data_IF_436450757353
#
_entry.id   IF_436450757353
#
_cell.length_a   1.000
_cell.length_b   1.000
_cell.length_c   1.000
_cell.angle_alpha   90.00
_cell.angle_beta   90.00
_cell.angle_gamma   90.00
#
_symmetry.space_group_name_H-M   'P 1'
#
loop_
_entity.id
_entity.type
_entity.pdbx_description
1 polymer ?
#
# COMPACT_ATOMS: atom_id res chain seq x y z
N UNK A 1 -13.92 37.30 33.77
CA UNK A 1 -12.55 36.90 33.54
C UNK A 1 -12.65 35.97 32.00
N UNK A 2 -12.10 36.76 30.90
CA UNK A 2 -12.37 36.61 29.33
C UNK A 2 -11.53 35.35 29.05
N UNK A 3 -12.33 34.63 27.90
CA UNK A 3 -11.57 33.05 27.80
C UNK A 3 -10.49 34.16 26.40
N UNK A 4 -9.59 33.85 26.07
CA UNK A 4 -8.91 33.68 24.88
C UNK A 4 -9.18 33.13 23.62
N UNK A 5 -9.35 33.41 22.40
CA UNK A 5 -9.98 32.71 21.84
C UNK A 5 -8.57 31.60 20.76
N UNK A 6 -7.38 31.90 21.10
CA UNK A 6 -6.42 31.27 20.60
C UNK A 6 -6.45 29.97 20.27
N UNK A 7 -6.73 29.04 21.09
CA UNK A 7 -6.96 27.60 21.75
C UNK A 7 -7.48 26.71 20.30
N UNK A 8 -8.95 27.15 19.62
CA UNK A 8 -9.85 26.87 18.64
C UNK A 8 -9.02 26.59 17.58
N UNK A 9 -8.21 27.39 16.79
CA UNK A 9 -7.75 27.47 15.40
C UNK A 9 -6.28 25.96 15.43
N UNK A 10 -6.03 25.90 16.71
CA UNK A 10 -4.73 24.78 16.92
C UNK A 10 -5.14 23.17 16.73
N UNK A 11 -6.67 23.08 16.93
CA UNK A 11 -7.01 21.66 17.48
C UNK A 11 -7.78 21.53 15.89
N UNK A 12 -8.30 22.63 15.12
CA UNK A 12 -8.98 22.58 13.59
C UNK A 12 -7.72 22.12 12.27
N UNK A 13 -6.67 22.50 12.65
CA UNK A 13 -5.24 22.44 11.50
C UNK A 13 -4.51 21.44 11.91
N UNK A 14 -4.29 20.10 12.81
CA UNK A 14 -4.13 18.99 12.61
C UNK A 14 -5.13 18.07 11.78
N UNK A 15 -6.27 18.51 11.72
CA UNK A 15 -7.25 17.57 10.54
C UNK A 15 -7.12 17.36 9.32
N UNK A 16 -6.06 17.85 9.20
CA UNK A 16 -5.69 18.18 7.22
C UNK A 16 -4.41 17.71 6.96
N UNK A 17 -3.85 17.35 7.44
CA UNK A 17 -2.35 16.54 7.40
C UNK A 17 -2.35 15.08 7.95
N UNK A 18 -3.66 13.95 7.40
CA UNK A 18 -3.83 12.75 7.52
C UNK A 18 -3.25 12.41 5.92
N UNK A 19 -1.56 11.89 6.32
CA UNK A 19 -0.73 11.14 5.08
C UNK A 19 -1.58 9.44 5.20
N UNK A 20 -2.18 9.10 4.19
CA UNK A 20 -2.61 7.82 3.83
C UNK A 20 -1.23 6.79 2.94
N UNK A 21 -1.07 5.89 4.42
CA UNK A 21 -0.13 4.93 3.63
C UNK A 21 -0.78 4.17 3.15
N UNK A 22 -0.89 4.33 1.46
CA UNK A 22 -2.03 3.24 0.83
C UNK A 22 -1.05 2.07 0.22
N UNK A 23 -1.17 0.97 0.69
CA UNK A 23 -0.36 -0.45 -0.20
C UNK A 23 -1.03 0.06 -1.46
N UNK A 24 -0.07 -0.32 -2.07
CA UNK A 24 -0.94 0.45 -3.61
C UNK A 24 -0.27 -0.94 -4.17
N UNK A 25 -1.56 -1.55 -5.14
CA UNK A 25 -1.70 -2.90 -5.43
C UNK A 25 -1.33 -2.52 -6.78
N UNK A 26 -1.11 -3.49 -7.98
CA UNK A 26 -1.29 -3.34 -9.59
C UNK A 26 -2.11 -3.83 -10.19
N UNK A 27 -2.11 -3.64 -11.41
CA UNK A 27 -3.13 -4.68 -12.50
C UNK A 27 -1.83 -5.30 -13.57
N UNK A 28 -1.48 -6.49 -13.09
CA UNK A 28 -0.31 -6.99 -14.00
C UNK A 28 -0.94 -7.25 -15.20
N UNK A 29 -2.31 -7.12 -15.39
CA UNK A 29 -2.94 -8.12 -16.52
C UNK A 29 -3.64 -7.38 -17.53
N UNK A 30 -3.98 -5.71 -17.01
CA UNK A 30 -4.60 -4.97 -17.62
C UNK A 30 -3.16 -4.86 -18.87
N UNK A 31 -4.02 -4.79 -20.20
CA UNK A 31 -3.31 -4.32 -21.41
C UNK A 31 -1.41 -5.16 -21.43
N UNK A 32 -1.66 -6.49 -21.15
CA UNK A 32 -0.60 -7.43 -20.44
C UNK A 32 0.65 -7.27 -21.99
N UNK A 33 -0.35 -7.51 -23.61
CA UNK A 33 0.82 -7.76 -24.60
C UNK A 33 0.76 -6.29 -25.15
N UNK A 34 0.36 -4.97 -24.27
CA UNK A 34 1.07 -3.81 -24.65
C UNK A 34 2.20 -3.52 -24.90
N UNK A 35 3.14 -3.62 -26.05
CA UNK A 35 4.88 -3.24 -26.05
C UNK A 35 5.15 -2.07 -24.83
N UNK A 36 5.95 -1.93 -24.18
CA UNK A 36 5.94 -0.94 -23.48
C UNK A 36 8.10 -0.97 -23.66
N UNK A 37 8.46 0.15 -23.87
CA UNK A 37 9.74 0.42 -24.05
C UNK A 37 10.57 -0.18 -22.54
N UNK A 38 11.86 -0.48 -22.69
CA UNK A 38 12.13 -0.64 -21.27
C UNK A 38 13.08 0.51 -20.67
N UNK A 39 13.39 0.56 -19.76
CA UNK A 39 13.06 1.44 -19.01
C UNK A 39 14.93 1.18 -17.82
N UNK A 40 15.57 0.27 -18.16
CA UNK A 40 16.65 -0.44 -17.66
C UNK A 40 17.55 0.60 -17.40
N UNK A 41 18.40 1.35 -18.55
CA UNK A 41 18.88 2.13 -18.85
C UNK A 41 18.68 3.31 -17.85
N UNK A 42 17.31 3.82 -18.19
CA UNK A 42 16.72 4.92 -17.42
C UNK A 42 16.60 5.11 -15.94
N UNK A 43 16.39 3.56 -15.59
CA UNK A 43 16.64 3.68 -13.86
C UNK A 43 18.13 2.93 -13.42
N UNK A 44 18.99 2.21 -13.90
CA UNK A 44 20.17 2.80 -14.16
C UNK A 44 20.67 4.36 -13.96
N UNK A 45 20.25 4.88 -15.33
CA UNK A 45 21.01 6.02 -14.81
C UNK A 45 20.65 7.18 -13.60
N UNK A 46 19.15 7.32 -13.40
CA UNK A 46 18.96 7.90 -11.98
C UNK A 46 19.57 6.92 -10.49
N UNK A 47 19.71 5.92 -10.47
CA UNK A 47 19.78 4.88 -9.41
C UNK A 47 21.56 5.45 -9.18
N UNK A 48 22.16 5.46 -10.09
CA UNK A 48 23.94 5.40 -10.14
C UNK A 48 24.06 7.10 -9.67
N UNK A 49 23.33 7.39 -10.38
CA UNK A 49 23.28 9.40 -9.86
C UNK A 49 22.96 9.51 -8.31
N UNK A 50 21.97 8.95 -7.91
CA UNK A 50 21.29 9.06 -6.23
C UNK A 50 22.62 8.51 -5.43
N UNK A 51 23.39 7.19 -5.83
CA UNK A 51 24.38 7.05 -5.46
C UNK A 51 25.53 7.26 -5.52
N UNK A 52 26.06 8.04 -6.98
CA UNK A 52 27.30 8.91 -6.55
C UNK A 52 27.17 10.20 -6.02
N UNK A 53 25.85 10.58 -5.54
CA UNK A 53 25.26 11.94 -5.00
C UNK A 53 25.53 11.69 -3.00
N UNK A 54 24.83 10.20 -2.98
CA UNK A 54 25.18 9.71 -1.55
C UNK A 54 26.60 9.70 -1.46
N UNK A 55 27.80 8.86 -2.40
CA UNK A 55 29.30 8.85 -1.75
C UNK A 55 29.79 10.17 -1.93
N UNK A 56 29.47 11.11 -2.83
CA UNK A 56 30.17 12.20 -2.22
C UNK A 56 29.44 13.45 -1.29
N UNK A 57 28.46 12.73 -0.44
CA UNK A 57 27.91 13.08 0.75
C UNK A 57 28.85 12.63 2.45
N UNK A 58 29.32 11.28 1.84
CA UNK A 58 29.21 10.64 2.80
C UNK A 58 31.17 10.50 2.89
N UNK A 59 31.12 10.99 4.63
CA UNK A 59 32.68 11.91 5.02
C UNK A 59 33.46 10.31 5.67
N UNK A 60 34.81 10.32 4.74
CA UNK A 60 35.58 9.34 5.29
C UNK A 60 34.94 8.02 4.61
N UNK A 61 35.48 7.08 5.07
CA UNK A 61 35.01 5.56 5.12
C UNK A 61 34.09 5.50 6.08
N UNK A 62 33.04 5.99 6.40
CA UNK A 62 31.42 5.51 7.51
C UNK A 62 30.65 5.35 7.04
N UNK A 63 30.33 3.76 7.45
CA UNK A 63 29.87 2.73 6.51
C UNK A 63 28.05 3.19 6.59
N UNK A 64 28.04 3.26 8.08
CA UNK A 64 27.03 3.80 8.77
C UNK A 64 25.81 5.28 8.02
N UNK A 65 27.33 6.41 8.04
CA UNK A 65 26.72 7.66 7.22
C UNK A 65 26.62 7.00 5.80
N UNK A 66 27.26 6.18 4.88
CA UNK A 66 27.01 6.12 3.48
C UNK A 66 25.63 5.13 3.30
N UNK A 67 25.24 4.36 3.69
CA UNK A 67 23.97 3.69 3.93
C UNK A 67 22.85 4.61 4.27
N UNK A 68 22.96 5.64 5.25
CA UNK A 68 22.08 6.69 5.41
C UNK A 68 21.76 8.00 4.58
N UNK A 69 22.90 8.35 3.67
CA UNK A 69 23.41 8.92 2.71
C UNK A 69 22.66 8.59 1.23
N UNK A 70 22.64 7.06 1.34
CA UNK A 70 22.29 6.47 0.19
C UNK A 70 20.68 6.31 -0.02
N UNK A 71 20.19 6.08 1.59
CA UNK A 71 18.60 5.86 1.31
C UNK A 71 18.15 7.10 1.76
N UNK A 72 18.77 8.30 2.29
CA UNK A 72 18.33 9.69 1.88
C UNK A 72 18.09 10.39 0.76
N UNK A 73 18.90 9.90 -0.49
CA UNK A 73 19.23 10.40 -1.87
C UNK A 73 18.09 9.16 -2.65
N UNK A 74 17.87 7.77 -2.11
CA UNK A 74 16.74 7.29 -3.39
C UNK A 74 15.53 8.11 -2.53
N UNK A 75 15.38 8.17 -1.13
CA UNK A 75 14.20 8.63 -0.92
C UNK A 75 13.93 10.44 -1.16
N UNK A 76 14.81 10.97 -1.52
CA UNK A 76 15.00 12.64 -2.06
C UNK A 76 13.27 12.93 -2.67
N UNK A 77 12.82 12.01 -3.38
CA UNK A 77 11.37 12.52 -4.43
C UNK A 77 10.14 12.51 -3.65
N UNK A 78 10.36 11.43 -2.55
CA UNK A 78 8.95 10.70 -2.09
C UNK A 78 8.16 11.23 -1.73
N UNK A 79 6.68 11.18 -1.72
CA UNK A 79 5.91 12.01 -2.02
C UNK A 79 5.14 11.29 0.23
N UNK A 80 4.85 12.69 0.08
CA UNK A 80 3.98 13.01 1.81
C UNK A 80 4.58 11.65 2.90
N UNK A 81 5.83 12.67 3.49
CA UNK A 81 6.35 12.24 4.72
C UNK A 81 7.00 10.73 4.70
N UNK A 82 7.48 10.74 3.41
CA UNK A 82 8.00 9.27 2.81
C UNK A 82 7.29 7.59 2.56
N UNK A 83 5.90 8.38 2.51
CA UNK A 83 4.58 7.14 2.26
C UNK A 83 4.76 6.24 0.92
N UNK A 84 5.76 7.36 -0.38
CA UNK A 84 5.80 6.19 -1.43
C UNK A 84 7.02 6.87 -1.93
N UNK A 85 8.04 5.05 -1.86
CA UNK A 85 9.24 5.22 -1.71
C UNK A 85 9.58 6.23 -3.42
N UNK A 86 11.03 6.87 -3.02
CA UNK A 86 11.62 7.96 -4.00
C UNK A 86 11.80 7.18 -5.51
N UNK A 87 11.91 6.04 -5.80
CA UNK A 87 12.47 5.60 -7.03
C UNK A 87 11.08 5.18 -7.41
N UNK A 88 9.96 4.71 -6.55
CA UNK A 88 8.28 4.33 -7.09
C UNK A 88 7.75 5.89 -7.35
N UNK A 89 7.74 6.78 -6.93
CA UNK A 89 7.35 7.91 -7.37
C UNK A 89 8.10 9.17 -8.70
N UNK A 90 9.65 8.54 -8.42
CA UNK A 90 10.02 8.10 -9.78
C UNK A 90 9.65 7.92 -11.11
N UNK A 91 9.26 6.60 -11.49
CA UNK A 91 8.72 5.90 -12.05
C UNK A 91 7.97 6.51 -12.74
N UNK A 92 6.65 6.18 -11.54
CA UNK A 92 5.47 6.82 -11.32
C UNK A 92 5.25 8.22 -12.46
N UNK A 93 5.93 9.33 -11.82
CA UNK A 93 5.79 10.67 -12.58
C UNK A 93 6.97 11.26 -13.56
N UNK A 94 7.96 10.31 -13.95
CA UNK A 94 8.80 10.53 -14.87
C UNK A 94 7.86 10.36 -16.23
N UNK A 95 8.10 10.96 -17.32
CA UNK A 95 7.73 11.30 -18.84
C UNK A 95 8.63 10.42 -19.49
N UNK A 96 9.66 9.93 -19.08
CA UNK A 96 10.48 9.11 -19.90
C UNK A 96 10.24 7.80 -19.30
N UNK A 97 9.88 7.39 -18.66
CA UNK A 97 9.28 5.85 -18.28
C UNK A 97 8.30 5.51 -18.87
N UNK A 98 8.30 5.01 -19.69
CA UNK A 98 7.09 4.16 -20.55
C UNK A 98 6.30 3.01 -19.84
N UNK A 99 5.14 3.56 -19.89
CA UNK A 99 4.12 2.54 -18.39
C UNK A 99 2.71 2.02 -19.09
N UNK A 100 1.95 1.53 -18.70
CA UNK A 100 0.48 0.88 -18.61
C UNK A 100 0.10 1.97 -17.12
N UNK A 101 -0.83 2.92 -17.26
CA UNK A 101 -1.51 3.42 -16.51
C UNK A 101 -1.75 2.57 -15.88
N UNK A 102 -3.02 2.33 -14.49
CA UNK A 102 -3.83 1.54 -14.49
C UNK A 102 -5.29 1.79 -15.17
N UNK A 103 -5.78 0.64 -14.83
CA UNK A 103 -6.94 0.45 -15.96
C UNK A 103 -7.99 0.84 -14.93
N UNK A 104 -9.09 1.83 -15.48
CA UNK A 104 -10.51 1.85 -15.23
C UNK A 104 -11.01 0.77 -14.38
N UNK A 105 -11.70 1.09 -13.29
CA UNK A 105 -12.42 0.21 -12.01
C UNK A 105 -13.43 -1.21 -12.99
N UNK A 106 -13.67 -0.75 -14.40
CA UNK A 106 -14.30 -1.60 -15.18
C UNK A 106 -13.83 -2.76 -16.32
N UNK A 107 -12.67 -2.16 -15.89
CA UNK A 107 -11.51 -3.02 -16.79
C UNK A 107 -10.53 -3.65 -16.21
N UNK A 108 -10.36 -3.55 -14.96
CA UNK A 108 -9.39 -4.27 -13.73
C UNK A 108 -9.55 -5.71 -13.36
N UNK A 109 -8.36 -6.56 -13.36
CA UNK A 109 -9.23 -7.62 -12.73
C UNK A 109 -9.41 -7.95 -11.61
N UNK A 110 -9.29 -7.15 -11.02
CA UNK A 110 -10.32 -6.54 -9.49
C UNK A 110 -11.54 -6.32 -9.68
N UNK A 111 -12.37 -5.67 -10.78
CA UNK A 111 -13.62 -5.66 -10.83
C UNK A 111 -14.57 -6.66 -10.36
N UNK A 112 -15.50 -5.65 -9.32
CA UNK A 112 -16.51 -6.53 -8.62
C UNK A 112 -16.10 -7.14 -7.11
N UNK A 113 -14.95 -6.71 -7.44
CA UNK A 113 -13.79 -7.10 -5.80
C UNK A 113 -14.03 -5.94 -5.00
N UNK A 114 -14.59 -6.23 -3.71
CA UNK A 114 -14.44 -5.09 -2.36
C UNK A 114 -13.18 -4.87 -1.74
N UNK A 115 -12.30 -3.77 -2.11
CA UNK A 115 -11.12 -3.79 -1.58
C UNK A 115 -11.56 -2.71 -0.39
N UNK A 116 -10.75 -3.66 0.48
CA UNK A 116 -10.84 -2.95 1.76
C UNK A 116 -9.73 -1.57 2.27
N UNK A 117 -10.51 -0.48 2.19
CA UNK A 117 -10.05 0.67 1.80
C UNK A 117 -8.76 1.22 3.37
N UNK A 118 -7.38 0.85 2.56
CA UNK A 118 -6.92 1.37 4.11
C UNK A 118 -6.56 2.54 4.55
N UNK A 119 -8.02 3.37 4.49
CA UNK A 119 -8.27 4.70 4.77
C UNK A 119 -8.05 4.80 6.39
N UNK A 120 -8.44 3.38 7.40
CA UNK A 120 -8.20 3.71 8.66
C UNK A 120 -6.77 3.36 9.40
N UNK A 121 -5.63 3.07 8.35
CA UNK A 121 -4.35 2.42 8.65
C UNK A 121 -3.12 3.06 8.27
N UNK A 122 -3.49 4.38 7.53
CA UNK A 122 -2.55 5.38 7.93
C UNK A 122 -2.68 6.25 9.08
N UNK A 123 -3.75 6.40 9.79
CA UNK A 123 -3.93 6.69 11.12
C UNK A 123 -3.26 6.29 12.00
N UNK A 124 -3.20 4.62 12.15
CA UNK A 124 -2.67 4.05 12.82
C UNK A 124 -0.76 4.03 12.82
N UNK A 125 -0.42 3.60 11.23
CA UNK A 125 0.83 3.50 11.03
C UNK A 125 1.45 5.38 11.34
N UNK A 126 1.22 5.94 10.88
CA UNK A 126 1.46 7.54 11.64
C UNK A 126 1.68 7.72 12.93
N UNK A 127 0.66 7.43 13.97
CA UNK A 127 0.38 7.24 15.04
C UNK A 127 1.59 6.63 16.01
N UNK A 128 1.68 5.23 15.16
CA UNK A 128 2.54 4.54 15.73
C UNK A 128 4.59 5.02 15.27
N UNK A 129 4.38 5.48 13.98
CA UNK A 129 5.41 6.71 13.62
C UNK A 129 5.96 7.93 14.55
N UNK A 130 5.24 8.71 14.42
CA UNK A 130 5.25 9.72 15.40
C UNK A 130 5.63 9.35 16.99
N UNK A 131 4.81 8.20 17.85
CA UNK A 131 4.87 7.65 19.19
C UNK A 131 6.28 7.12 18.86
N UNK A 132 7.05 6.11 18.21
CA UNK A 132 8.47 5.41 18.30
C UNK A 132 9.27 6.64 17.88
N UNK A 133 9.59 7.98 17.13
CA UNK A 133 9.98 8.88 16.78
C UNK A 133 9.83 9.63 18.70
N UNK A 134 9.20 10.36 19.01
CA UNK A 134 8.92 11.12 20.28
C UNK A 134 9.76 9.91 21.37
N UNK A 135 9.70 8.74 21.24
CA UNK A 135 10.21 7.91 22.34
C UNK A 135 11.76 7.96 21.82
N UNK A 136 12.17 7.83 20.49
CA UNK A 136 13.67 7.52 20.31
C UNK A 136 13.89 8.84 20.69
N UNK A 137 13.98 10.02 20.51
CA UNK A 137 14.14 11.59 20.77
C UNK A 137 13.98 11.80 22.49
N UNK A 138 13.34 10.92 23.29
CA UNK A 138 13.64 11.21 24.44
C UNK A 138 12.46 12.01 25.17
N UNK A 139 11.28 12.77 24.19
CA UNK A 139 10.55 13.40 24.25
C UNK A 139 9.10 12.70 25.24
N UNK A 140 9.13 11.17 25.36
CA UNK A 140 8.36 10.41 25.57
C UNK A 140 8.96 9.84 26.60
N UNK A 141 8.19 9.42 28.16
CA UNK A 141 8.87 8.99 29.58
C UNK A 141 8.08 7.63 29.30
N UNK A 142 9.12 6.50 29.46
CA UNK A 142 8.66 5.18 28.56
C UNK A 142 8.21 3.90 29.50
N UNK A 143 7.03 4.23 30.52
CA UNK A 143 6.20 3.23 31.15
C UNK A 143 4.74 3.22 31.25
N UNK A 144 3.92 3.95 30.86
CA UNK A 144 2.55 3.90 31.13
C UNK A 144 1.84 3.90 29.44
N UNK A 145 2.66 4.56 28.16
CA UNK A 145 2.68 4.80 27.04
C UNK A 145 2.11 3.33 25.86
N UNK A 146 3.14 2.48 26.63
CA UNK A 146 3.43 0.97 25.71
C UNK A 146 2.32 0.22 26.30
N UNK A 147 2.13 0.29 27.81
CA UNK A 147 1.13 -0.93 28.09
C UNK A 147 0.05 -0.85 27.84
N UNK A 148 -0.52 0.49 27.57
CA UNK A 148 -2.02 0.98 27.10
C UNK A 148 -2.22 0.35 25.56
N UNK A 149 -0.95 0.60 24.84
CA UNK A 149 -0.93 0.36 23.62
C UNK A 149 -1.13 -1.21 23.09
N UNK A 150 -0.27 -2.21 23.86
CA UNK A 150 -0.22 -3.35 23.54
C UNK A 150 -0.92 -4.20 24.00
N UNK A 151 -1.87 -3.82 25.31
CA UNK A 151 -3.60 -4.21 25.78
C UNK A 151 -4.86 -4.27 24.73
N UNK A 152 -4.22 -3.41 23.39
CA UNK A 152 -5.66 -2.93 22.95
C UNK A 152 -5.35 -3.53 21.52
N UNK A 153 -4.17 -4.82 21.61
CA UNK A 153 -3.71 -5.73 20.15
C UNK A 153 -4.68 -6.68 20.28
N UNK A 154 -5.61 -7.63 20.83
CA UNK A 154 -5.90 -8.45 20.50
C UNK A 154 -7.73 -8.50 20.51
N UNK A 155 -8.64 -7.38 20.49
CA UNK A 155 -9.81 -7.63 19.76
C UNK A 155 -10.42 -5.73 19.35
N UNK A 156 -10.40 -5.02 17.98
CA UNK A 156 -10.78 -4.43 17.69
C UNK A 156 -12.25 -3.66 18.07
N UNK A 157 -13.47 -4.64 18.77
CA UNK A 157 -14.08 -3.80 18.89
C UNK A 157 -15.22 -3.58 20.00
N UNK A 158 -14.26 -3.48 20.97
CA UNK A 158 -14.58 -2.67 21.85
C UNK A 158 -14.69 -0.71 21.93
N UNK A 159 -14.39 0.19 21.20
CA UNK A 159 -14.21 1.17 21.14
C UNK A 159 -15.50 2.53 20.45
N UNK A 160 -16.69 1.70 20.53
CA UNK A 160 -17.72 2.46 19.84
C UNK A 160 -18.83 3.09 20.81
N UNK A 161 -18.61 3.80 22.15
CA UNK A 161 -19.67 4.06 22.45
C UNK A 161 -19.40 5.67 22.19
N UNK A 162 -19.89 6.34 21.59
CA UNK A 162 -20.09 8.01 21.63
C UNK A 162 -20.93 8.34 22.09
N UNK A 163 -20.93 9.41 23.46
CA UNK A 163 -21.76 10.14 24.10
C UNK A 163 -23.15 10.62 23.38
N UNK A 164 -24.22 10.69 23.95
CA UNK A 164 -25.48 10.91 23.39
C UNK A 164 -25.61 12.83 22.95
N UNK A 165 -24.12 13.33 23.75
CA UNK A 165 -23.85 14.72 23.74
C UNK A 165 -22.84 14.91 22.19
N UNK A 166 -22.46 14.03 21.87
CA UNK A 166 -21.36 13.83 20.25
C UNK A 166 -22.40 13.92 19.03
N UNK A 167 -23.51 12.74 19.46
CA UNK A 167 -24.63 12.84 18.43
C UNK A 167 -25.68 14.18 18.20
N UNK A 168 -25.39 14.87 19.42
CA UNK A 168 -26.32 16.36 18.51
C UNK A 168 -25.78 17.19 18.46
N UNK A 169 -24.54 17.33 18.83
CA UNK A 169 -23.54 18.35 18.01
C UNK A 169 -23.51 18.06 16.50
N UNK A 170 -23.05 17.09 16.12
CA UNK A 170 -23.36 16.56 15.08
C UNK A 170 -24.74 16.90 14.04
N UNK A 171 -25.65 16.80 14.38
CA UNK A 171 -26.94 16.95 13.87
C UNK A 171 -27.00 18.46 14.19
N UNK A 172 -26.51 19.34 14.61
CA UNK A 172 -26.54 21.14 14.46
C UNK A 172 -25.98 21.21 13.60
N UNK A 173 -24.25 20.74 12.91
CA UNK A 173 -23.72 21.27 12.17
C UNK A 173 -24.04 20.94 10.77
N UNK A 174 -25.34 19.61 10.16
CA UNK A 174 -25.70 19.66 9.56
C UNK A 174 -26.86 20.19 8.96
N UNK A 175 -27.36 20.67 9.98
CA UNK A 175 -28.77 22.56 9.71
C UNK A 175 -28.54 23.28 9.31
N UNK A 176 -26.77 23.75 9.67
CA UNK A 176 -25.80 24.80 9.92
C UNK A 176 -25.53 24.92 7.80
N UNK A 177 -25.14 23.98 7.35
CA UNK A 177 -24.71 23.59 5.80
C UNK A 177 -26.00 23.53 5.01
N UNK A 178 -27.34 23.93 5.40
CA UNK A 178 -28.43 23.45 4.49
C UNK A 178 -28.74 25.24 4.06
N UNK A 179 -28.22 26.13 5.27
CA UNK A 179 -28.46 28.02 5.03
C UNK A 179 -27.35 28.32 3.39
N UNK A 180 -28.43 28.06 2.64
CA UNK A 180 -27.64 29.33 0.85
C UNK A 180 -27.38 30.73 1.45
N UNK A 181 -26.04 31.25 0.93
CA UNK A 181 -26.11 32.85 0.82
C UNK A 181 -26.45 34.02 0.22
N UNK A 182 -27.36 34.44 0.83
CA UNK A 182 -28.21 35.63 0.25
C UNK A 182 -27.48 36.82 -0.43
N UNK A 183 -28.04 37.12 -1.55
CA UNK A 183 -27.38 38.16 -2.18
C UNK A 183 -27.64 39.38 -1.93
N UNK A 184 -27.01 40.65 -2.12
CA UNK A 184 -27.41 41.74 -1.65
C UNK A 184 -28.22 42.51 -2.44
N UNK A 185 -29.15 43.43 -2.51
CA UNK A 185 -29.58 44.05 -3.20
C UNK A 185 -29.83 45.78 -2.85
N UNK A 186 -29.72 46.62 -3.85
CA UNK A 186 -29.59 47.94 -3.75
C UNK A 186 -31.47 48.47 -3.15
N UNK A 187 -31.76 50.01 -3.28
CA UNK A 187 -33.04 49.82 -2.53
C UNK A 187 -33.99 50.85 -3.18
N UNK A 188 -35.16 51.49 -2.36
CA UNK A 188 -36.53 51.48 -2.77
C UNK A 188 -37.31 52.30 -3.05
N UNK A 189 -38.30 51.96 -3.72
CA UNK A 189 -39.14 52.95 -5.06
C UNK A 189 -40.47 52.71 -5.26
N UNK A 190 -41.77 52.65 -4.24
CA UNK A 190 -42.67 53.45 -4.77
C UNK A 190 -43.78 52.63 -5.39
N UNK A 191 -45.34 52.47 -4.91
CA UNK A 191 -46.34 52.46 -5.55
C UNK A 191 -47.50 51.62 -6.02
N UNK A 192 -48.27 51.80 -4.90
CA UNK A 192 -50.03 51.08 -4.81
C UNK A 192 -50.74 49.97 -5.34
N UNK A 193 -52.12 49.92 -4.60
CA UNK A 193 -52.22 48.53 -4.99
C UNK A 193 -54.03 48.63 -5.81
N UNK A 194 -54.55 47.81 -5.72
CA UNK A 194 -54.66 46.41 -6.36
C UNK A 194 -55.89 46.16 -7.37
N UNK A 195 -57.23 44.96 -7.37
CA UNK A 195 -57.33 43.63 -7.03
C UNK A 195 -58.26 42.59 -7.41
N UNK A 196 -58.76 41.87 -6.95
CA UNK A 196 -59.54 41.14 -7.08
C UNK A 196 -59.86 39.78 -8.41
N UNK A 197 -60.01 38.38 -7.29
CA UNK A 197 -60.59 37.32 -8.40
C UNK A 197 -60.30 36.25 -7.51
N UNK A 198 -61.64 36.15 -6.73
CA UNK A 198 -62.04 34.64 -6.34
C UNK A 198 -62.81 33.74 -7.42
N UNK A 199 -62.97 32.57 -7.01
CA UNK A 199 -62.86 31.56 -5.95
C UNK A 199 -63.07 29.99 -6.43
N UNK A 200 -62.78 29.08 -5.68
CA UNK A 200 -63.46 27.87 -5.15
C UNK A 200 -63.02 26.51 -6.11
N UNK A 201 -63.01 25.50 -5.69
CA UNK A 201 -63.94 24.61 -4.67
C UNK A 201 -63.45 23.00 -4.63
N UNK A 202 -63.00 22.22 -3.36
CA UNK A 202 -64.20 21.57 -2.99
C UNK A 202 -63.75 20.13 -3.01
N UNK A 203 -64.46 19.13 -2.04
CA UNK A 203 -63.63 17.85 -1.23
C UNK A 203 -64.22 16.72 -1.33
N UNK A 204 -63.51 15.75 -0.03
CA UNK A 204 -64.53 14.64 -0.19
C UNK A 204 -63.61 13.21 0.45
N UNK A 205 -63.38 12.63 1.12
CA UNK A 205 -63.99 11.87 2.17
C UNK A 205 -63.41 10.93 2.66
N UNK A 206 -63.49 10.64 4.34
CA UNK A 206 -63.27 9.32 4.88
C UNK A 206 -64.55 8.25 5.03
N UNK A 207 -64.65 7.41 5.82
CA UNK A 207 -63.60 6.84 6.65
C UNK A 207 -64.19 5.18 7.18
N UNK A 208 -64.01 5.19 8.40
CA UNK A 208 -63.38 4.72 9.21
C UNK A 208 -62.94 2.91 9.69
N UNK A 209 -61.60 2.67 10.87
CA UNK A 209 -61.59 2.20 11.48
C UNK A 209 -61.31 0.39 11.94
N UNK A 210 -60.70 -0.12 13.04
CA UNK A 210 -60.75 -1.42 13.66
C UNK A 210 -59.63 -1.22 14.70
N UNK A 211 -59.35 -1.42 16.05
CA UNK A 211 -58.34 -1.47 17.29
C UNK A 211 -58.65 -3.51 17.51
N UNK A 212 -56.97 -3.35 17.96
CA UNK A 212 -56.65 -4.78 17.77
C UNK A 212 -55.62 -5.06 18.38
N UNK A 213 -54.98 -5.46 20.17
CA UNK A 213 -53.21 -5.62 20.38
C UNK A 213 -53.19 -6.81 20.14
N UNK A 214 -51.83 -7.76 20.21
CA UNK A 214 -51.08 -8.23 21.14
C UNK A 214 -49.99 -9.01 20.64
N UNK A 215 -48.81 -9.00 21.21
CA UNK A 215 -47.99 -10.03 21.78
C UNK A 215 -46.85 -10.24 20.57
N UNK A 216 -45.61 -9.90 20.50
CA UNK A 216 -43.94 -10.42 21.09
C UNK A 216 -44.03 -11.92 20.31
N UNK A 217 -42.93 -11.72 19.57
CA UNK A 217 -42.08 -12.37 18.90
C UNK A 217 -40.77 -11.82 18.31
N UNK A 218 -39.95 -11.17 18.64
CA UNK A 218 -38.44 -10.88 18.19
C UNK A 218 -37.73 -11.59 17.74
N UNK A 219 -37.34 -12.38 16.47
CA UNK A 219 -36.25 -12.94 16.15
C UNK A 219 -34.99 -12.25 16.43
N UNK A 220 -33.75 -12.67 16.46
CA UNK A 220 -32.30 -12.19 17.09
C UNK A 220 -31.72 -11.76 15.43
N UNK A 221 -32.46 -10.99 14.78
CA UNK A 221 -31.18 -10.60 13.39
C UNK A 221 -29.89 -10.12 13.78
N UNK A 222 -28.83 -11.07 13.56
CA UNK A 222 -27.35 -10.27 13.59
C UNK A 222 -27.23 -9.34 13.34
N UNK A 223 -25.95 -9.02 13.95
CA UNK A 223 -25.46 -7.20 14.19
C UNK A 223 -24.79 -7.01 12.70
N UNK A 224 -25.68 -5.77 12.63
CA UNK A 224 -24.83 -4.91 12.01
C UNK A 224 -23.91 -4.03 12.84
N UNK A 225 -22.80 -3.98 12.34
CA UNK A 225 -21.81 -3.05 13.08
C UNK A 225 -20.64 -3.31 12.45
N UNK A 226 -20.54 -2.61 11.33
CA UNK A 226 -19.71 -2.42 10.10
C UNK A 226 -19.92 -0.80 9.27
N UNK A 227 -21.21 0.24 9.82
CA UNK A 227 -20.78 1.13 8.88
C UNK A 227 -21.10 2.44 9.66
N UNK A 228 -20.06 2.73 9.96
CA UNK A 228 -19.88 4.15 11.04
C UNK A 228 -18.75 5.02 10.29
N UNK A 229 -18.75 5.55 9.21
CA UNK A 229 -17.95 7.00 8.92
C UNK A 229 -18.30 7.09 7.15
N UNK A 230 -18.86 6.14 6.53
CA UNK A 230 -18.96 6.29 5.49
C UNK A 230 -20.26 7.17 5.03
N UNK A 231 -21.45 6.78 5.61
CA UNK A 231 -22.58 7.37 5.22
C UNK A 231 -22.96 8.46 6.12
N UNK A 232 -22.42 9.41 7.20
CA UNK A 232 -22.04 10.44 7.67
C UNK A 232 -21.68 11.24 6.56
N UNK A 233 -20.66 11.36 6.22
CA UNK A 233 -20.12 12.42 5.04
C UNK A 233 -20.33 12.08 3.70
N UNK A 234 -21.93 11.33 3.16
CA UNK A 234 -22.24 11.17 2.33
C UNK A 234 -21.70 10.53 0.68
N UNK A 235 -20.34 9.96 1.03
CA UNK A 235 -19.65 9.10 0.42
C UNK A 235 -20.52 7.80 0.35
N UNK A 236 -20.84 8.07 -1.21
CA UNK A 236 -21.43 6.94 -2.00
C UNK A 236 -20.26 5.69 -2.00
N UNK A 237 -20.49 4.79 -1.73
CA UNK A 237 -19.84 3.68 -1.85
C UNK A 237 -19.19 3.44 -3.22
N UNK A 238 -17.75 4.43 -4.04
CA UNK A 238 -17.27 4.22 -4.67
C UNK A 238 -17.23 2.87 -4.72
N UNK A 239 -17.23 2.71 -6.09
CA UNK A 239 -16.42 1.13 -6.51
C UNK A 239 -14.91 1.90 -6.74
N UNK A 240 -13.98 1.94 -5.96
CA UNK A 240 -12.70 3.05 -6.29
C UNK A 240 -11.90 1.88 -6.46
N UNK A 241 -10.86 1.65 -8.07
CA UNK A 241 -9.85 1.75 -7.93
C UNK A 241 -8.58 2.18 -7.45
N UNK A 242 -8.48 3.50 -6.71
CA UNK A 242 -7.87 4.61 -6.03
C UNK A 242 -6.98 3.39 -5.08
N UNK A 243 -6.33 2.97 -5.67
CA UNK A 243 -4.53 2.58 -5.22
C UNK A 243 -3.49 1.65 -6.20
N UNK A 244 -4.49 1.90 -7.73
CA UNK A 244 -3.06 1.12 -8.53
C UNK A 244 -2.81 1.58 -8.63
N UNK A 245 -0.89 1.00 -8.65
CA UNK A 245 0.19 1.73 -9.74
C UNK A 245 0.28 1.19 -11.04
N UNK A 246 1.49 2.04 -12.24
CA UNK A 246 1.24 1.75 -13.07
C UNK A 246 1.87 0.92 -13.42
N UNK A 247 2.24 -0.04 -14.39
CA UNK A 247 3.02 -1.13 -14.72
C UNK A 247 4.36 -0.44 -15.87
N UNK A 248 5.39 -1.11 -15.25
CA UNK A 248 6.49 -0.27 -15.88
C UNK A 248 7.54 -2.03 -16.42
N UNK A 249 8.16 -1.63 -17.36
CA UNK A 249 9.31 -2.70 -17.90
C UNK A 249 10.70 -2.27 -17.99
N UNK A 250 11.63 -3.17 -16.79
CA UNK A 250 12.89 -3.11 -16.45
C UNK A 250 13.39 -4.25 -16.99
N UNK A 251 14.43 -4.37 -17.36
CA UNK A 251 15.05 -5.60 -17.87
C UNK A 251 14.48 -6.29 -18.73
N UNK A 252 13.14 -6.15 -19.52
CA UNK A 252 12.63 -7.01 -19.93
C UNK A 252 11.16 -7.97 -19.27
N UNK A 253 11.57 -7.50 -17.88
CA UNK A 253 10.40 -7.90 -17.00
C UNK A 253 9.22 -6.77 -16.80
N UNK A 254 8.16 -7.12 -16.78
CA UNK A 254 7.03 -5.84 -16.42
C UNK A 254 6.70 -6.06 -15.00
N UNK A 255 6.75 -5.25 -14.36
CA UNK A 255 6.83 -4.92 -13.14
C UNK A 255 6.00 -3.82 -12.62
N UNK A 256 5.47 -3.68 -11.84
CA UNK A 256 4.57 -2.46 -10.80
C UNK A 256 5.61 -1.73 -10.57
N UNK A 257 5.79 -0.35 -10.79
CA UNK A 257 6.41 0.59 -10.46
C UNK A 257 6.63 0.76 -8.90
N UNK A 258 5.75 0.27 -8.08
CA UNK A 258 5.96 0.45 -6.69
C UNK A 258 6.40 -0.92 -6.14
N UNK A 259 7.22 -1.66 -6.80
CA UNK A 259 8.40 -2.72 -6.76
C UNK A 259 9.27 -2.32 -6.36
N UNK A 260 9.77 -0.97 -7.23
CA UNK A 260 11.15 -0.09 -6.82
C UNK A 260 10.92 0.38 -4.97
N UNK A 261 10.09 0.91 -4.39
CA UNK A 261 9.65 1.20 -3.67
C UNK A 261 10.23 -0.22 -2.32
N UNK A 262 9.76 -1.36 -2.90
CA UNK A 262 9.47 -2.71 -1.86
C UNK A 262 11.08 -3.05 -2.02
N UNK A 263 11.90 -2.95 -3.28
CA UNK A 263 13.36 -2.99 -3.15
C UNK A 263 14.01 -1.87 -2.22
N UNK A 264 14.18 -0.92 -2.19
CA UNK A 264 14.58 0.23 -1.78
C UNK A 264 14.70 0.11 -0.29
N UNK A 265 13.30 0.72 -0.05
CA UNK A 265 12.57 0.73 1.37
C UNK A 265 12.45 -0.40 2.16
N UNK A 266 11.39 -1.41 1.54
CA UNK A 266 11.12 -2.39 2.55
C UNK A 266 12.42 -3.55 2.63
N UNK A 267 13.01 -3.91 1.44
CA UNK A 267 14.38 -4.31 0.88
C UNK A 267 15.30 -3.49 2.20
N UNK A 268 15.15 -2.57 2.29
CA UNK A 268 16.20 -2.21 3.71
C UNK A 268 15.78 -2.66 4.78
N UNK A 269 14.44 -2.94 5.25
CA UNK A 269 13.89 -3.14 6.50
C UNK A 269 14.14 -4.69 6.32
N UNK A 270 14.12 -5.93 5.75
CA UNK A 270 14.80 -7.02 5.38
C UNK A 270 16.50 -7.13 5.40
N UNK A 271 17.09 -6.27 5.44
CA UNK A 271 18.82 -5.74 5.30
C UNK A 271 19.12 -5.78 6.82
N UNK A 272 18.00 -4.46 7.45
CA UNK A 272 17.90 -4.60 9.16
C UNK A 272 17.42 -5.97 9.98
N UNK A 273 17.03 -6.70 9.35
CA UNK A 273 17.00 -8.45 9.88
C UNK A 273 18.23 -8.98 9.82
N UNK A 274 18.67 -8.55 8.78
CA UNK A 274 19.79 -9.85 8.33
C UNK A 274 21.10 -9.29 8.72
N UNK A 275 21.22 -7.96 9.14
CA UNK A 275 22.67 -7.22 9.24
C UNK A 275 22.55 -6.39 10.30
N UNK A 276 23.28 -6.32 11.24
CA UNK A 276 23.43 -4.98 11.93
C UNK A 276 25.16 -4.43 11.74
N UNK A 277 25.22 -2.62 11.85
CA UNK A 277 26.59 -2.00 11.73
C UNK A 277 26.84 -1.90 12.78
N UNK A 278 28.66 -2.68 12.97
CA UNK A 278 29.23 -2.37 14.41
C UNK A 278 30.59 -1.97 14.14
N UNK A 279 31.11 -0.75 14.52
CA UNK A 279 32.38 -0.53 14.62
C UNK A 279 32.60 -0.75 13.31
N UNK A 280 31.77 0.16 12.67
CA UNK A 280 32.05 0.32 10.87
C UNK A 280 32.19 -0.95 10.22
N UNK A 281 31.38 -1.92 10.51
CA UNK A 281 31.47 -3.25 9.63
C UNK A 281 30.09 -3.85 9.33
N UNK A 282 29.19 -4.31 8.40
CA UNK A 282 28.46 -5.39 8.72
C UNK A 282 28.28 -6.66 9.39
N UNK A 283 27.60 -7.24 10.66
CA UNK A 283 27.85 -8.23 11.30
C UNK A 283 26.11 -8.84 11.07
N UNK A 284 26.79 -10.16 9.96
CA UNK A 284 25.26 -10.93 9.85
C UNK A 284 24.82 -11.40 11.49
N UNK A 285 23.26 -11.18 11.52
CA UNK A 285 22.53 -11.53 12.19
C UNK A 285 22.18 -13.40 12.16
N UNK A 286 22.07 -13.64 13.81
CA UNK A 286 21.81 -15.46 13.91
C UNK A 286 20.24 -15.25 12.67
N UNK A 287 20.25 -16.46 12.26
CA UNK A 287 19.00 -16.43 11.61
C UNK A 287 18.36 -15.39 10.53
N UNK A 288 19.26 -14.47 10.80
CA UNK A 288 19.08 -12.63 9.54
C UNK A 288 18.35 -13.14 8.59
N UNK A 289 18.44 -13.91 7.19
CA UNK A 289 17.46 -14.00 6.32
C UNK A 289 16.26 -15.18 6.86
N UNK A 290 16.39 -15.76 7.42
CA UNK A 290 14.66 -16.42 8.08
C UNK A 290 13.97 -15.24 8.83
N UNK A 291 14.59 -14.64 9.14
CA UNK A 291 13.57 -13.37 9.84
C UNK A 291 13.48 -12.18 9.05
N UNK A 292 14.19 -12.29 8.05
CA UNK A 292 14.06 -11.17 6.98
C UNK A 292 12.65 -11.73 5.93
N UNK A 293 12.36 -13.35 5.81
CA UNK A 293 11.61 -13.68 5.45
C UNK A 293 10.23 -14.08 5.47
N UNK A 294 10.32 -14.00 6.95
CA UNK A 294 9.31 -14.18 7.74
C UNK A 294 8.58 -12.82 8.35
N UNK A 295 9.69 -11.79 8.47
CA UNK A 295 9.13 -10.70 8.71
C UNK A 295 7.91 -10.50 7.41
N UNK A 296 8.79 -10.25 5.73
CA UNK A 296 8.28 -10.30 4.78
C UNK A 296 6.90 -11.20 4.57
N UNK A 297 6.94 -12.08 4.82
CA UNK A 297 5.32 -13.13 4.81
C UNK A 297 4.50 -12.78 5.75
N UNK A 298 4.78 -12.18 7.13
CA UNK A 298 3.93 -11.74 8.14
C UNK A 298 3.31 -10.25 7.62
N UNK A 299 3.94 -9.17 7.08
CA UNK A 299 3.43 -7.95 6.10
C UNK A 299 2.87 -8.08 5.61
N UNK A 300 2.80 -8.75 4.42
CA UNK A 300 1.93 -9.25 3.42
C UNK A 300 1.07 -10.26 4.12
N UNK A 301 0.75 -11.11 5.14
CA UNK A 301 -0.24 -11.19 5.39
C UNK A 301 -1.35 -10.46 6.52
N UNK A 302 -0.10 -9.14 6.56
CA UNK A 302 -0.90 -7.85 7.71
C UNK A 302 -1.24 -7.04 6.85
N UNK A 303 -0.49 -5.58 7.57
CA UNK A 303 -1.36 -4.63 6.21
C UNK A 303 -0.95 -4.11 5.17
N UNK A 304 0.63 -4.51 4.97
CA UNK A 304 0.57 -4.42 3.71
C UNK A 304 0.13 -5.00 2.09
N UNK A 305 -0.49 -6.39 2.73
CA UNK A 305 -1.41 -7.08 1.96
C UNK A 305 -2.65 -7.52 1.92
N UNK A 306 -2.97 -9.06 2.44
CA UNK A 306 -3.96 -9.56 2.60
C UNK A 306 -5.48 -9.19 3.97
N UNK A 307 -4.30 -7.95 4.81
CA UNK A 307 -5.51 -7.67 5.70
C UNK A 307 -5.66 -5.95 5.27
N UNK A 308 -4.83 -6.03 4.59
CA UNK A 308 -5.01 -4.30 3.93
C UNK A 308 -5.78 -4.34 2.45
N UNK A 309 -5.13 -4.74 1.90
CA UNK A 309 -6.13 -4.39 0.17
C UNK A 309 -6.40 -5.70 0.30
N UNK A 310 -6.16 -6.83 0.58
CA UNK A 310 -6.59 -8.62 0.65
C UNK A 310 -5.98 -9.12 -0.65
N UNK A 311 -4.35 -8.37 -0.98
CA UNK A 311 -4.03 -9.07 -2.07
C UNK A 311 -2.79 -9.17 -1.01
N UNK A 312 -2.35 -10.49 -1.21
CA UNK A 312 -0.63 -10.95 -1.29
C UNK A 312 0.18 -11.28 -2.05
N UNK A 313 0.94 -10.25 -2.18
CA UNK A 313 2.12 -10.25 -3.35
C UNK A 313 3.09 -10.53 -3.35
N UNK A 314 3.98 -12.03 -4.21
CA UNK A 314 4.98 -12.67 -4.18
C UNK A 314 5.56 -11.75 -4.90
N UNK A 315 5.41 -10.66 -5.98
CA UNK A 315 6.22 -9.82 -6.25
C UNK A 315 6.77 -8.77 -5.35
N UNK A 316 6.53 -8.36 -4.17
CA UNK A 316 6.47 -7.72 -3.61
C UNK A 316 7.78 -8.06 -2.20
N UNK A 317 7.39 -9.52 -2.57
CA UNK A 317 8.19 -10.58 -1.56
C UNK A 317 9.58 -10.76 -2.10
N UNK A 318 9.38 -10.57 -3.32
CA UNK A 318 10.95 -10.70 -4.20
C UNK A 318 11.44 -9.60 -4.47
N UNK A 319 10.93 -8.28 -4.78
CA UNK A 319 12.26 -7.24 -4.53
C UNK A 319 12.59 -7.22 -3.54
N UNK A 320 11.28 -7.01 -2.29
CA UNK A 320 11.93 -6.91 -0.91
C UNK A 320 13.33 -7.89 -1.28
N UNK A 321 13.69 -8.86 -1.09
CA UNK A 321 14.34 -9.97 -0.77
C UNK A 321 15.60 -9.65 -1.81
N UNK A 322 15.37 -9.01 -2.79
CA UNK A 322 16.66 -8.64 -3.81
C UNK A 322 17.16 -7.37 -3.28
N UNK A 323 16.30 -6.44 -3.00
CA UNK A 323 16.31 -5.03 -2.18
C UNK A 323 17.45 -5.12 -1.14
N UNK A 324 17.49 -6.32 0.09
CA UNK A 324 18.10 -7.02 0.87
C UNK A 324 19.66 -7.15 0.51
N UNK A 325 19.36 -7.73 -0.78
CA UNK A 325 20.98 -8.37 -1.35
C UNK A 325 21.69 -6.86 -2.14
N UNK A 326 20.59 -5.66 -2.45
CA UNK A 326 21.69 -4.98 -2.91
C UNK A 326 21.95 -4.06 -1.45
N UNK A 327 21.26 -3.97 -0.46
CA UNK A 327 21.86 -3.41 0.60
C UNK A 327 22.82 -3.69 1.22
N UNK A 328 23.26 -5.35 0.80
CA UNK A 328 24.02 -5.90 1.15
C UNK A 328 25.59 -5.42 0.62
N UNK A 329 24.85 -5.84 -0.70
CA UNK A 329 26.35 -5.96 -1.92
C UNK A 329 26.59 -3.91 -1.43
N UNK A 330 26.45 -3.27 -1.47
CA UNK A 330 26.30 -1.85 -0.94
C UNK A 330 27.67 -1.61 -0.86
N UNK A 331 28.16 -3.11 0.57
CA UNK A 331 29.60 -2.41 1.17
C UNK A 331 30.54 -4.03 1.16
N UNK A 332 29.50 -4.65 1.21
CA UNK A 332 30.13 -6.14 1.93
C UNK A 332 29.25 -7.55 0.48
N UNK A 333 29.42 -7.43 -0.48
CA UNK A 333 29.06 -8.23 -1.57
C UNK A 333 30.20 -8.98 -1.88
N UNK A 334 30.25 -10.35 -2.65
CA UNK A 334 31.24 -10.83 -3.50
C UNK A 334 32.46 -9.44 -4.54
N UNK A 335 31.43 -8.34 -4.73
CA UNK A 335 32.04 -7.05 -5.72
C UNK A 335 30.81 -5.59 -5.20
N UNK A 336 31.48 -5.49 -3.30
CA UNK A 336 30.72 -4.29 -3.14
C UNK A 336 30.46 -3.41 -3.92
N UNK A 337 29.79 -2.58 -4.58
CA UNK A 337 29.35 -1.18 -5.33
C UNK A 337 30.20 -0.11 -4.70
N UNK A 338 30.11 0.26 -3.00
CA UNK A 338 31.00 1.43 -3.24
C UNK A 338 32.27 0.54 -2.45
N UNK A 339 33.09 1.49 -2.17
CA UNK A 339 34.49 0.62 -1.04
C UNK A 339 35.49 1.81 -0.90
N UNK A 340 35.98 1.66 0.58
CA UNK A 340 36.78 2.54 1.15
C UNK A 340 38.09 2.14 0.62
N UNK A 341 38.54 3.15 -0.22
CA UNK A 341 39.69 3.41 -0.72
C UNK A 341 40.24 4.77 0.05
N UNK A 342 41.87 5.05 0.16
CA UNK A 342 42.47 5.82 0.59
C UNK A 342 41.66 6.84 1.74
N UNK A 343 40.96 6.23 3.03
CA UNK A 343 40.32 7.07 3.96
C UNK A 343 38.82 7.91 2.81
N UNK A 344 38.54 7.25 1.97
CA UNK A 344 37.16 8.34 1.02
C UNK A 344 36.36 6.97 0.54
N UNK A 345 34.91 7.34 0.46
CA UNK A 345 34.02 6.29 0.00
C UNK A 345 34.32 6.50 -1.72
N UNK A 346 34.44 5.19 -2.49
CA UNK A 346 34.52 5.54 -3.92
C UNK A 346 33.65 4.22 -4.36
N UNK A 347 32.49 4.78 -5.57
CA UNK A 347 32.17 3.64 -6.13
C UNK A 347 33.01 3.03 -7.00
N UNK A 348 32.89 1.84 -7.23
CA UNK A 348 33.83 0.79 -7.76
C UNK A 348 33.48 0.33 -9.17
N UNK A 349 32.35 0.27 -9.14
CA UNK A 349 30.82 -0.16 -10.36
C UNK A 349 29.89 0.31 -10.80
N UNK A 350 29.54 0.56 -11.38
CA UNK A 350 28.00 1.23 -11.69
C UNK A 350 26.75 -0.15 -11.35
N UNK A 351 25.65 0.00 -10.31
CA UNK A 351 24.64 -0.50 -10.22
C UNK A 351 24.17 -1.02 -11.46
N UNK A 352 23.20 -1.87 -11.72
CA UNK A 352 22.85 -2.37 -12.76
C UNK A 352 21.30 -3.29 -12.36
N UNK A 353 19.81 -2.59 -12.73
CA UNK A 353 18.90 -3.53 -12.65
C UNK A 353 18.86 -4.82 -12.63
N UNK A 354 19.55 -5.10 -13.65
CA UNK A 354 19.94 -6.45 -14.47
C UNK A 354 20.37 -7.73 -13.61
N UNK A 355 20.87 -7.43 -12.06
CA UNK A 355 21.40 -8.01 -11.15
C UNK A 355 20.84 -8.56 -10.23
N UNK A 356 19.24 -7.39 -10.07
CA UNK A 356 18.29 -7.40 -10.16
C UNK A 356 16.68 -8.16 -9.74
N UNK A 357 16.60 -7.55 -10.93
CA UNK A 357 15.12 -7.59 -11.24
C UNK A 357 15.50 -9.21 -11.78
N UNK A 358 14.22 -10.27 -11.75
CA UNK A 358 13.76 -10.93 -11.90
C UNK A 358 12.45 -11.15 -12.10
N UNK A 359 12.04 -12.50 -12.91
CA UNK A 359 10.86 -12.41 -13.31
C UNK A 359 9.54 -13.08 -12.04
N UNK A 360 10.29 -12.81 -11.20
CA UNK A 360 10.16 -13.43 -9.76
C UNK A 360 9.10 -11.87 -8.93
N UNK A 361 8.95 -10.44 -9.79
CA UNK A 361 8.88 -9.37 -9.57
C UNK A 361 7.54 -9.02 -10.42
N UNK A 362 7.24 -10.29 -11.44
CA UNK A 362 6.32 -9.82 -12.15
C UNK A 362 5.19 -10.55 -11.66
N UNK A 363 4.02 -9.87 -10.75
CA UNK A 363 2.50 -10.40 -10.46
C UNK A 363 1.98 -11.61 -11.59
N UNK A 364 2.12 -11.06 -12.86
CA UNK A 364 1.45 -12.09 -13.73
C UNK A 364 2.46 -13.27 -14.32
N UNK A 365 3.49 -13.64 -13.55
CA UNK A 365 4.28 -14.30 -13.63
C UNK A 365 3.88 -15.18 -12.27
N UNK A 366 4.58 -14.76 -11.14
CA UNK A 366 4.83 -14.99 -9.94
C UNK A 366 3.31 -14.32 -9.29
N UNK A 367 2.23 -15.38 -9.45
CA UNK A 367 0.96 -14.73 -9.01
C UNK A 367 0.73 -14.91 -7.58
N UNK A 368 0.09 -13.28 -7.36
CA UNK A 368 -0.72 -13.31 -6.25
C UNK A 368 -1.98 -13.99 -5.16
N UNK A 369 -1.89 -14.06 -4.16
CA UNK A 369 -2.79 -14.24 -3.43
C UNK A 369 -3.92 -13.42 -3.18
N UNK A 370 -5.34 -14.02 -2.91
CA UNK A 370 -6.10 -13.13 -2.68
C UNK A 370 -6.92 -13.68 -1.16
N UNK A 371 -7.60 -12.83 -0.32
CA UNK A 371 -7.82 -13.01 0.92
C UNK A 371 -9.45 -13.45 1.55
N UNK A 372 -9.98 -13.58 0.24
CA UNK A 372 -11.36 -14.23 0.44
C UNK A 372 -11.28 -15.11 -0.85
N UNK A 373 -11.98 -16.68 -0.92
CA UNK A 373 -12.44 -17.22 -1.99
C UNK A 373 -13.16 -16.79 -2.94
N UNK A 374 -14.02 -15.71 -2.46
CA UNK A 374 -14.77 -15.12 -3.78
C UNK A 374 -14.12 -13.50 -4.67
N UNK A 375 -13.26 -13.15 -3.84
CA UNK A 375 -11.93 -12.32 -4.64
C UNK A 375 -11.42 -13.03 -5.86
N UNK A 376 -10.57 -14.52 -5.19
CA UNK A 376 -10.25 -15.22 -5.90
C UNK A 376 -11.10 -15.86 -6.98
N UNK A 377 -12.49 -16.05 -6.89
CA UNK A 377 -13.22 -16.35 -7.94
C UNK A 377 -13.43 -15.43 -8.86
N UNK A 378 -13.77 -14.39 -8.28
CA UNK A 378 -13.96 -12.54 -9.36
C UNK A 378 -12.94 -12.96 -10.03
N UNK A 379 -11.66 -12.85 -9.56
CA UNK A 379 -10.55 -12.11 -10.00
C UNK A 379 -10.30 -13.84 -11.48
N UNK A 380 -10.08 -14.73 -11.05
CA UNK A 380 -9.87 -15.79 -12.24
C UNK A 380 -11.01 -15.92 -13.35
N UNK A 381 -12.20 -15.18 -12.77
CA UNK A 381 -12.89 -15.34 -14.01
C UNK A 381 -12.89 -14.46 -14.83
N UNK A 382 -12.48 -12.90 -14.51
CA UNK A 382 -12.54 -11.72 -14.66
C UNK A 382 -10.67 -11.76 -16.08
N UNK A 383 -9.74 -12.79 -15.42
CA UNK A 383 -8.95 -13.28 -16.17
C UNK A 383 -9.07 -13.81 -17.52
N UNK A 384 -10.23 -15.10 -17.25
CA UNK A 384 -10.88 -15.88 -17.83
C UNK A 384 -11.64 -15.15 -19.42
N UNK A 385 -12.06 -13.58 -18.86
CA UNK A 385 -12.66 -12.83 -19.98
C UNK A 385 -11.67 -12.38 -20.52
N UNK A 386 -10.51 -11.94 -20.36
CA UNK A 386 -9.50 -11.23 -21.06
C UNK A 386 -8.76 -12.50 -21.42
N UNK A 387 -8.92 -14.11 -21.40
CA UNK A 387 -8.43 -15.28 -22.27
C UNK A 387 -6.60 -14.72 -21.68
N UNK A 388 -6.72 -14.66 -20.44
CA UNK A 388 -5.56 -15.06 -19.61
C UNK A 388 -5.42 -15.88 -18.48
N UNK A 389 -4.42 -16.02 -17.93
CA UNK A 389 -4.26 -17.15 -16.77
C UNK A 389 -3.17 -15.94 -15.87
N UNK A 390 -3.00 -16.96 -14.79
CA UNK A 390 -1.62 -16.45 -14.12
C UNK A 390 -1.45 -17.93 -13.88
N UNK A 391 -0.22 -18.64 -13.54
CA UNK A 391 0.84 -17.30 -14.33
C UNK A 391 0.88 -17.17 -15.48
N UNK A 392 1.14 -16.07 -16.48
CA UNK A 392 1.17 -15.51 -18.08
C UNK A 392 1.63 -16.60 -18.84
N UNK A 393 3.11 -16.51 -18.29
CA UNK A 393 4.33 -17.23 -18.89
C UNK A 393 4.88 -18.33 -17.93
N UNK A 394 4.41 -19.99 -18.58
CA UNK A 394 4.96 -20.43 -17.24
C UNK A 394 6.02 -21.03 -17.44
N UNK A 395 6.74 -20.75 -19.02
CA UNK A 395 8.00 -20.77 -18.50
C UNK A 395 9.34 -19.64 -17.72
N UNK A 396 8.57 -18.84 -17.83
CA UNK A 396 9.35 -17.85 -16.97
C UNK A 396 9.06 -18.17 -15.52
N UNK A 397 8.20 -19.03 -14.86
CA UNK A 397 8.44 -19.60 -13.48
C UNK A 397 9.16 -20.31 -13.52
N UNK A 398 9.97 -21.08 -14.37
CA UNK A 398 10.98 -22.00 -14.20
C UNK A 398 12.53 -21.01 -14.22
N UNK A 399 12.65 -20.16 -14.61
CA UNK A 399 13.55 -19.23 -15.00
C UNK A 399 13.75 -18.46 -12.73
N UNK A 400 13.00 -17.94 -12.24
CA UNK A 400 12.79 -17.93 -11.15
C UNK A 400 13.63 -19.12 -10.39
N UNK A 401 13.10 -20.13 -10.40
CA UNK A 401 13.72 -21.54 -9.41
C UNK A 401 15.48 -21.67 -9.42
N UNK A 402 16.42 -20.82 -10.77
CA UNK A 402 17.20 -20.71 -10.80
C UNK A 402 17.78 -19.26 -10.19
N UNK A 403 17.40 -18.51 -10.23
CA UNK A 403 17.56 -17.68 -9.02
C UNK A 403 18.12 -17.54 -8.05
N UNK A 404 17.05 -18.47 -6.99
CA UNK A 404 16.96 -18.24 -5.82
C UNK A 404 17.01 -19.43 -4.96
N UNK A 405 17.53 -19.53 -3.53
CA UNK A 405 18.03 -20.68 -3.09
C UNK A 405 16.41 -21.32 -2.58
N UNK A 406 16.63 -22.53 -2.42
CA UNK A 406 15.29 -23.58 -2.28
C UNK A 406 14.65 -22.84 -0.75
N UNK A 407 15.11 -21.79 -0.01
CA UNK A 407 14.30 -21.68 1.64
C UNK A 407 14.05 -20.49 0.73
N UNK A 408 14.39 -19.54 0.06
CA UNK A 408 14.12 -18.26 -0.16
C UNK A 408 12.83 -18.40 -1.56
N UNK A 409 12.70 -19.25 -2.15
CA UNK A 409 11.67 -19.60 -3.06
C UNK A 409 10.63 -19.88 -2.31
N UNK A 410 10.54 -20.86 -1.01
CA UNK A 410 9.37 -21.26 -0.16
C UNK A 410 8.65 -19.90 -0.15
N UNK A 411 9.36 -18.76 0.32
CA UNK A 411 8.39 -17.26 0.74
C UNK A 411 8.41 -16.16 -0.61
N UNK A 412 9.20 -16.18 -1.06
CA UNK A 412 9.14 -15.17 -2.42
C UNK A 412 8.47 -15.64 -4.07
N UNK A 413 8.25 -16.74 -3.52
CA UNK A 413 7.22 -17.47 -4.84
C UNK A 413 6.06 -18.65 -4.40
N UNK A 414 5.35 -18.00 -5.52
CA UNK A 414 3.86 -18.47 -5.27
C UNK A 414 3.57 -19.65 -5.31
N UNK A 415 2.14 -20.56 -4.29
CA UNK A 415 1.97 -21.88 -5.39
C UNK A 415 1.66 -22.53 -6.69
N UNK A 416 1.35 -21.54 -7.38
CA UNK A 416 0.98 -21.87 -8.63
C UNK A 416 1.92 -21.72 -9.43
N UNK A 417 3.28 -20.80 -9.32
CA UNK A 417 4.34 -20.71 -9.96
C UNK A 417 5.25 -21.77 -9.36
N UNK A 418 5.61 -22.17 -8.51
CA UNK A 418 6.12 -23.39 -7.95
C UNK A 418 5.58 -25.11 -8.76
N UNK A 419 4.35 -24.69 -8.71
CA UNK A 419 3.88 -25.69 -9.62
C UNK A 419 4.66 -26.11 -10.74
N UNK A 420 5.27 -25.51 -11.73
CA UNK A 420 5.74 -25.60 -12.82
C UNK A 420 7.16 -25.71 -12.89
N UNK A 421 7.92 -25.72 -11.78
CA UNK A 421 9.56 -25.51 -11.24
C UNK A 421 9.55 -26.87 -11.93
N UNK A 422 10.61 -27.35 -12.63
CA UNK A 422 11.26 -28.78 -12.77
C UNK A 422 11.32 -29.62 -11.48
N UNK A 423 10.54 -30.62 -11.68
CA UNK A 423 9.90 -31.76 -10.95
C UNK A 423 11.32 -32.55 -11.48
N UNK A 424 12.35 -32.42 -10.24
CA UNK A 424 13.22 -33.51 -10.45
C UNK A 424 12.81 -34.67 -11.07
N UNK A 425 12.89 -35.09 -12.37
CA UNK A 425 12.70 -36.27 -13.34
C UNK A 425 13.63 -36.89 -12.69
N UNK A 426 13.66 -37.11 -11.39
CA UNK A 426 14.03 -38.66 -10.54
C UNK A 426 12.78 -39.86 -10.60
N UNK A 427 12.91 -40.05 -11.99
CA UNK A 427 11.49 -41.19 -12.03
C UNK A 427 12.16 -41.40 -13.34
N UNK A 428 13.15 -42.07 -13.46
CA UNK A 428 13.40 -42.91 -14.51
C UNK A 428 12.92 -44.25 -14.57
N UNK A 429 11.46 -44.55 -15.22
CA UNK A 429 11.10 -45.57 -15.34
C UNK A 429 10.68 -45.43 -16.33
N UNK A 430 11.94 -46.13 -17.19
CA UNK A 430 11.91 -46.75 -18.38
C UNK A 430 11.92 -48.15 -18.01
N UNK A 431 11.36 -49.16 -17.79
CA UNK A 431 11.24 -50.70 -18.57
C UNK A 431 12.74 -51.02 -18.83
N UNK A 432 13.08 -51.83 -18.81
CA UNK A 432 14.07 -52.85 -19.13
C UNK A 432 13.64 -54.46 -18.95
N UNK A 433 12.06 -54.61 -19.21
CA UNK A 433 12.03 -56.25 -19.20
C UNK A 433 12.09 -56.97 -20.54
N UNK A 434 12.82 -58.00 -20.75
CA UNK A 434 12.76 -59.03 -21.82
C UNK A 434 13.04 -58.31 -23.41
N UNK A 435 14.40 -58.95 -23.64
CA UNK A 435 14.45 -60.08 -24.50
C UNK A 435 15.86 -61.20 -24.09
#
# INVERSE_FOLDING_TARGET
>A
MKFKPSALCSFVVVLTMLSTSHAYEIDSFYKRHQSIKDSGDLANAEINKKIATAVSLTKSCDVKELYTNVRNQINADSAGAGVIGGMERWAEKSTDVDKISPPPADQSIYEGTSFESVTSMGFWLNLYGLVKDKVNSGVLKTKLAIRKLTTASSDPLVLCKVSDSEKELAGKFVEFSKRKPGSGGPPPGGGNPPPEGEPQSGPDGGPPGDFGGMKKTMEFGSTETGTCISEVLGLKNSKSTASLQPVINLNGVRVGADKLGHFFDQGFDYFQKEYSIQNNKLIAQEDGQKKALEYGTSTEEGMFGLKGTGVKSYGDLAANYDGSRFWYNLTSGESPLVICKNGKMEVSHSFDVKDYVTEAWDEGTNCSEYKTQEMKEHVAQNLKNLKLSCPVEVAKCQAIEKHYSAEVLNSIVSPECKKNFTADRSGAHTQGGTK
#
